data_IF_225329480532
#
_entry.id   IF_225329480532
#
_cell.length_a   1.000
_cell.length_b   1.000
_cell.length_c   1.000
_cell.angle_alpha   90.00
_cell.angle_beta   90.00
_cell.angle_gamma   90.00
#
_symmetry.space_group_name_H-M   'P 1'
#
loop_
_entity.id
_entity.type
_entity.pdbx_description
1 polymer ?
#
# COMPACT_ATOMS: atom_id res chain seq x y z
N UNK A 1 8.85 15.35 -5.19
CA UNK A 1 8.32 16.05 -4.23
C UNK A 1 8.02 17.84 -4.27
N UNK A 2 8.72 18.16 -4.97
CA UNK A 2 8.83 19.62 -4.86
C UNK A 2 7.69 20.18 -6.35
N UNK A 3 7.43 19.35 -7.04
CA UNK A 3 6.48 19.75 -8.38
C UNK A 3 4.89 19.66 -7.73
N UNK A 4 4.38 18.87 -7.56
CA UNK A 4 2.79 18.40 -6.97
C UNK A 4 2.39 19.93 -6.00
N UNK A 5 3.19 19.99 -4.82
CA UNK A 5 2.97 21.09 -3.82
C UNK A 5 3.50 22.16 -5.02
N UNK A 6 4.37 22.46 -5.94
CA UNK A 6 4.46 23.83 -6.84
C UNK A 6 3.48 23.31 -7.45
N UNK A 7 3.01 22.37 -7.92
CA UNK A 7 1.31 22.32 -9.19
C UNK A 7 -0.08 23.38 -8.33
N UNK A 8 0.09 22.48 -7.45
CA UNK A 8 -1.43 22.84 -6.39
C UNK A 8 -0.76 24.33 -5.81
N UNK A 9 0.05 24.49 -5.53
CA UNK A 9 0.42 26.23 -5.13
C UNK A 9 0.37 27.22 -6.10
N UNK A 10 0.36 26.85 -7.42
CA UNK A 10 0.72 27.59 -8.19
C UNK A 10 -1.00 28.00 -8.79
N UNK A 11 -1.24 26.80 -9.11
CA UNK A 11 -2.80 26.79 -9.47
C UNK A 11 -4.05 27.62 -8.80
N UNK A 12 -3.94 27.37 -7.51
CA UNK A 12 -4.28 27.76 -6.39
C UNK A 12 -3.70 29.27 -6.34
N UNK A 13 -2.69 29.26 -6.03
CA UNK A 13 -2.21 30.83 -5.84
C UNK A 13 -2.61 31.31 -6.64
N UNK A 14 -2.53 31.47 -8.31
CA UNK A 14 -3.26 32.02 -9.33
C UNK A 14 -4.58 32.09 -9.12
N UNK A 15 -5.33 31.44 -9.00
CA UNK A 15 -6.75 31.81 -8.77
C UNK A 15 -6.78 32.53 -7.38
N UNK A 16 -6.12 32.33 -6.54
CA UNK A 16 -6.08 33.50 -5.36
C UNK A 16 -5.64 34.97 -5.62
N UNK A 17 -5.04 35.32 -6.50
CA UNK A 17 -4.47 36.57 -6.93
C UNK A 17 -5.15 36.97 -8.03
N UNK A 18 -6.20 35.68 -9.07
CA UNK A 18 -7.29 36.55 -9.74
C UNK A 18 -8.32 36.30 -9.17
N UNK A 19 -9.03 36.59 -8.13
CA UNK A 19 -9.64 36.29 -7.59
C UNK A 19 -9.79 38.06 -6.90
N UNK A 20 -8.45 38.23 -6.06
CA UNK A 20 -8.03 39.49 -5.86
C UNK A 20 -7.77 40.51 -6.66
N UNK A 21 -7.27 40.83 -7.53
CA UNK A 21 -7.10 41.42 -8.68
C UNK A 21 -8.62 41.65 -9.17
N UNK A 22 -9.72 40.79 -9.35
CA UNK A 22 -10.76 41.32 -9.63
C UNK A 22 -11.87 41.95 -8.55
N UNK A 23 -10.85 41.84 -7.69
CA UNK A 23 -11.88 42.60 -6.53
C UNK A 23 -11.30 43.72 -6.46
N UNK A 24 -10.00 44.03 -6.35
CA UNK A 24 -9.32 45.36 -6.58
C UNK A 24 -10.01 46.35 -7.79
N UNK A 25 -10.23 45.83 -8.97
CA UNK A 25 -10.71 46.28 -10.49
C UNK A 25 -12.00 46.60 -10.11
N UNK A 26 -13.05 45.97 -9.23
CA UNK A 26 -14.01 46.09 -8.49
C UNK A 26 -14.22 47.42 -7.79
N UNK A 27 -13.38 47.64 -6.73
CA UNK A 27 -12.98 48.42 -5.81
C UNK A 27 -12.26 49.91 -6.49
N UNK A 28 -11.58 50.12 -7.05
CA UNK A 28 -11.33 51.07 -8.47
C UNK A 28 -12.54 51.35 -8.94
N UNK A 29 -13.42 50.71 -9.57
CA UNK A 29 -14.67 51.17 -10.40
C UNK A 29 -15.24 51.81 -9.23
N UNK A 30 -16.25 51.15 -7.92
CA UNK A 30 -17.16 52.04 -7.06
C UNK A 30 -16.26 53.13 -6.30
N UNK A 31 -15.10 53.44 -6.39
CA UNK A 31 -14.31 54.60 -5.97
C UNK A 31 -14.45 55.62 -7.20
N UNK A 32 -14.05 55.41 -8.08
CA UNK A 32 -14.15 56.36 -9.52
C UNK A 32 -15.69 56.61 -9.79
N UNK A 33 -16.87 55.75 -9.31
CA UNK A 33 -17.94 56.28 -9.66
C UNK A 33 -18.78 57.28 -8.32
N UNK A 34 -17.90 56.76 -6.91
CA UNK A 34 -18.09 57.52 -5.61
C UNK A 34 -18.05 59.15 -5.76
N UNK A 35 -16.39 59.03 -6.39
CA UNK A 35 -15.58 60.60 -6.86
C UNK A 35 -16.29 61.53 -7.57
N UNK A 36 -16.87 61.09 -8.78
CA UNK A 36 -17.66 61.65 -9.46
C UNK A 36 -18.80 62.64 -9.17
N UNK A 37 -19.69 61.67 -8.42
CA UNK A 37 -21.04 62.08 -7.91
C UNK A 37 -20.43 63.12 -6.55
N UNK A 38 -19.75 62.99 -5.82
CA UNK A 38 -19.21 63.68 -4.04
C UNK A 38 -18.55 64.88 -5.01
N UNK A 39 -18.11 65.21 -6.13
CA UNK A 39 -17.34 66.48 -6.81
C UNK A 39 -18.69 66.96 -7.18
N UNK A 40 -19.37 66.36 -7.73
CA UNK A 40 -20.87 67.23 -8.88
C UNK A 40 -21.52 67.67 -7.85
N UNK A 41 -21.85 66.88 -6.24
CA UNK A 41 -23.08 67.65 -5.27
C UNK A 41 -22.34 68.93 -4.50
N UNK A 42 -20.46 69.08 -3.83
CA UNK A 42 -19.83 69.68 -3.90
C UNK A 42 -19.94 71.23 -4.23
N UNK A 43 -19.67 71.06 -5.93
CA UNK A 43 -19.79 72.11 -6.64
C UNK A 43 -21.13 72.94 -6.77
N UNK A 44 -22.26 72.06 -6.92
CA UNK A 44 -23.66 72.42 -7.01
C UNK A 44 -24.09 73.51 -6.05
N UNK A 45 -23.91 73.06 -4.40
CA UNK A 45 -24.22 73.94 -2.68
C UNK A 45 -23.28 74.94 -2.90
N UNK A 46 -21.84 75.20 -3.40
CA UNK A 46 -21.67 76.35 -3.03
C UNK A 46 -21.44 77.20 -4.26
N UNK A 47 -22.13 77.45 -4.98
CA UNK A 47 -22.19 78.84 -6.26
C UNK A 47 -23.67 79.03 -6.13
N UNK A 48 -24.33 79.89 -5.40
CA UNK A 48 -25.37 80.60 -5.14
C UNK A 48 -25.45 81.11 -6.66
N UNK A 49 -26.76 80.87 -7.55
CA UNK A 49 -27.20 81.51 -8.81
C UNK A 49 -27.36 82.96 -8.15
N UNK A 50 -26.30 84.02 -8.63
CA UNK A 50 -27.31 85.36 -8.47
C UNK A 50 -28.31 85.82 -9.41
N UNK A 51 -29.61 86.10 -9.37
CA UNK A 51 -30.30 86.78 -10.97
C UNK A 51 -29.50 87.94 -10.75
N UNK A 52 -29.02 88.28 -11.94
CA UNK A 52 -28.73 89.00 -12.84
C UNK A 52 -29.57 90.07 -13.31
N UNK A 53 -29.43 91.10 -13.18
CA UNK A 53 -30.99 92.69 -13.10
C UNK A 53 -31.10 92.36 -14.76
N UNK A 54 -32.40 92.51 -15.53
CA UNK A 54 -32.05 92.95 -16.81
C UNK A 54 -32.74 94.67 -17.02
N UNK A 55 -31.10 95.14 -17.64
CA UNK A 55 -31.15 96.31 -18.61
C UNK A 55 -32.04 96.95 -18.87
N UNK A 56 -32.03 98.58 -18.76
CA UNK A 56 -33.10 99.31 -19.32
C UNK A 56 -32.89 99.70 -20.48
N UNK A 57 -34.23 100.12 -21.08
CA UNK A 57 -34.24 100.85 -22.41
C UNK A 57 -34.34 102.12 -21.98
N UNK A 58 -33.91 102.78 -23.10
CA UNK A 58 -33.45 104.71 -23.21
C UNK A 58 -34.38 105.56 -23.97
N UNK A 59 -34.56 106.41 -22.74
CA UNK A 59 -35.22 107.51 -22.92
C UNK A 59 -34.40 108.96 -22.27
N UNK A 60 -34.03 110.49 -23.37
CA UNK A 60 -33.58 111.11 -22.74
C UNK A 60 -34.27 112.23 -21.55
N UNK A 61 -33.74 112.53 -20.78
CA UNK A 61 -33.57 114.10 -20.22
C UNK A 61 -32.51 114.76 -20.08
N UNK A 62 -32.16 116.66 -20.06
CA UNK A 62 -31.80 116.84 -20.34
C UNK A 62 -30.79 117.43 -19.00
N UNK A 63 -29.86 117.52 -19.14
CA UNK A 63 -28.77 118.45 -18.06
C UNK A 63 -28.88 118.80 -16.36
N UNK A 64 -27.72 118.34 -15.59
CA UNK A 64 -27.01 119.37 -15.31
C UNK A 64 -26.30 118.57 -13.84
N UNK A 65 -24.71 119.27 -13.98
CA UNK A 65 -23.90 119.65 -12.89
C UNK A 65 -23.23 118.47 -12.31
N UNK A 66 -22.07 118.63 -12.14
CA UNK A 66 -20.97 118.28 -11.54
C UNK A 66 -20.22 117.79 -9.61
N UNK A 67 -19.81 117.62 -9.23
CA UNK A 67 -19.25 117.77 -7.87
C UNK A 67 -18.94 116.71 -7.28
N UNK A 68 -17.53 116.40 -7.02
CA UNK A 68 -16.13 115.38 -6.90
C UNK A 68 -16.16 114.24 -5.61
N UNK A 69 -15.01 113.28 -5.94
CA UNK A 69 -14.48 112.46 -5.42
C UNK A 69 -14.29 112.61 -3.94
N UNK A 70 -14.77 111.27 -3.35
CA UNK A 70 -14.72 110.94 -1.78
C UNK A 70 -14.16 109.90 -2.03
N UNK A 71 -12.70 109.52 -0.90
CA UNK A 71 -12.16 108.47 -0.82
C UNK A 71 -12.87 108.16 0.29
N UNK A 72 -13.34 106.79 0.42
CA UNK A 72 -13.24 106.66 1.79
C UNK A 72 -12.62 104.93 2.49
N UNK A 73 -12.02 104.88 2.98
CA UNK A 73 -11.13 103.56 2.99
C UNK A 73 -12.12 102.67 4.75
N UNK A 74 -12.36 101.68 3.95
CA UNK A 74 -13.22 101.06 4.91
C UNK A 74 -12.94 99.86 4.99
N UNK A 75 -12.87 99.02 6.18
CA UNK A 75 -12.20 97.49 6.90
C UNK A 75 -12.74 96.27 6.02
N UNK A 76 -12.35 95.62 5.69
CA UNK A 76 -12.58 94.06 5.23
C UNK A 76 -13.19 93.59 6.52
N UNK A 77 -14.14 92.74 6.09
CA UNK A 77 -14.78 91.62 7.02
C UNK A 77 -14.86 90.32 6.58
N UNK A 78 -14.53 90.36 5.34
CA UNK A 78 -14.88 89.16 4.44
C UNK A 78 -13.85 88.28 4.13
N UNK A 79 -12.88 88.29 4.60
CA UNK A 79 -11.64 87.34 4.73
C UNK A 79 -12.10 86.05 5.56
N UNK A 80 -12.62 86.26 6.97
CA UNK A 80 -12.76 85.10 7.52
C UNK A 80 -14.04 84.41 7.67
N UNK A 81 -14.59 84.51 7.09
CA UNK A 81 -16.03 84.00 6.54
C UNK A 81 -16.11 82.94 5.68
N UNK A 82 -14.83 83.55 4.34
CA UNK A 82 -14.38 82.80 3.26
C UNK A 82 -13.63 81.53 3.79
N UNK A 83 -12.96 81.61 4.80
CA UNK A 83 -11.54 81.10 5.27
C UNK A 83 -12.44 79.55 6.45
N UNK A 84 -13.32 80.21 6.91
CA UNK A 84 -14.25 79.41 8.09
C UNK A 84 -14.79 78.65 7.26
N UNK A 85 -16.00 79.30 6.15
CA UNK A 85 -16.70 78.06 5.14
C UNK A 85 -15.25 77.22 4.51
N UNK A 86 -14.50 77.53 4.53
CA UNK A 86 -13.48 76.70 3.00
C UNK A 86 -13.11 75.48 4.06
N UNK A 87 -12.53 76.12 5.37
CA UNK A 87 -12.08 74.55 6.23
C UNK A 87 -13.29 73.83 6.63
N UNK A 88 -14.52 74.46 6.97
CA UNK A 88 -15.95 73.07 7.31
C UNK A 88 -15.89 72.43 6.01
N UNK A 89 -16.15 73.40 4.95
CA UNK A 89 -16.21 72.09 3.69
C UNK A 89 -15.34 71.16 3.39
N UNK A 90 -14.29 71.62 3.48
CA UNK A 90 -13.21 70.45 3.93
C UNK A 90 -13.41 69.76 4.92
N UNK A 91 -13.54 70.12 6.24
CA UNK A 91 -13.95 68.84 7.18
C UNK A 91 -15.01 68.36 6.88
N UNK A 92 -16.42 68.61 6.52
CA UNK A 92 -17.42 67.95 6.52
C UNK A 92 -17.44 67.18 4.92
N UNK A 93 -15.97 67.33 3.92
CA UNK A 93 -16.18 66.51 2.90
C UNK A 93 -14.95 65.40 3.39
N UNK A 94 -13.69 65.83 4.10
CA UNK A 94 -13.14 65.00 4.84
C UNK A 94 -13.78 63.88 5.43
N UNK A 95 -14.50 63.74 5.99
CA UNK A 95 -15.13 62.72 6.91
C UNK A 95 -16.14 62.05 6.38
N UNK A 96 -16.84 62.77 5.48
CA UNK A 96 -17.65 61.98 4.99
C UNK A 96 -17.09 61.11 3.79
N UNK A 97 -16.28 61.51 3.07
CA UNK A 97 -14.67 60.45 2.21
C UNK A 97 -14.44 59.72 2.91
N UNK A 98 -13.83 60.06 3.81
CA UNK A 98 -13.23 58.74 5.13
C UNK A 98 -14.11 57.81 5.16
N UNK A 99 -15.31 58.30 5.69
CA UNK A 99 -16.43 57.22 6.22
C UNK A 99 -16.93 56.11 5.09
N UNK A 100 -17.17 56.72 4.03
CA UNK A 100 -17.30 56.16 2.29
C UNK A 100 -16.14 55.48 2.06
N UNK A 101 -15.01 56.06 2.21
CA UNK A 101 -13.73 55.00 1.45
C UNK A 101 -13.49 53.90 2.88
N UNK A 102 -14.14 53.78 4.11
CA UNK A 102 -14.18 53.03 5.45
C UNK A 102 -15.41 52.18 5.14
N UNK A 103 -16.60 52.18 4.50
CA UNK A 103 -17.78 51.64 4.47
C UNK A 103 -16.91 50.57 3.13
N UNK A 104 -16.69 51.22 1.75
CA UNK A 104 -16.36 50.10 0.80
C UNK A 104 -15.50 49.41 0.64
N UNK A 105 -14.42 49.81 1.74
CA UNK A 105 -12.89 48.96 2.01
C UNK A 105 -13.83 47.73 2.71
N UNK A 106 -14.37 47.95 3.83
CA UNK A 106 -15.37 46.72 4.45
C UNK A 106 -15.78 45.86 3.99
N UNK A 107 -16.89 46.28 3.11
CA UNK A 107 -17.81 45.28 2.30
C UNK A 107 -16.73 44.77 1.19
N UNK A 108 -15.75 45.31 0.39
CA UNK A 108 -14.88 44.97 -0.37
C UNK A 108 -14.10 43.63 0.62
N UNK A 109 -13.99 44.07 1.25
CA UNK A 109 -12.77 43.30 2.91
C UNK A 109 -13.50 41.84 2.87
N UNK A 110 -14.71 42.52 3.43
CA UNK A 110 -15.90 41.23 3.52
C UNK A 110 -15.80 40.24 2.52
N UNK A 111 -16.40 40.89 1.12
CA UNK A 111 -16.96 39.81 0.10
C UNK A 111 -15.77 38.86 -0.47
N UNK A 112 -14.43 39.74 -0.72
CA UNK A 112 -13.15 38.79 -0.53
C UNK A 112 -12.86 37.92 0.01
N UNK A 113 -13.28 38.12 1.59
CA UNK A 113 -13.21 37.15 2.70
C UNK A 113 -13.91 35.83 2.56
N UNK A 114 -15.10 36.24 2.39
CA UNK A 114 -16.26 35.15 1.89
C UNK A 114 -15.72 34.28 0.70
N UNK A 115 -15.56 35.22 -0.23
CA UNK A 115 -15.36 34.35 -1.59
C UNK A 115 -13.85 33.47 -1.28
N UNK A 116 -12.62 34.12 -0.69
CA UNK A 116 -11.20 33.04 -0.28
C UNK A 116 -11.98 31.96 0.80
N UNK A 117 -12.91 32.20 1.57
CA UNK A 117 -13.32 30.97 2.32
C UNK A 117 -14.01 29.68 1.75
N UNK A 118 -14.61 30.22 0.65
CA UNK A 118 -15.45 29.50 -0.18
C UNK A 118 -14.96 28.43 -0.89
N UNK A 119 -13.83 29.10 -1.67
CA UNK A 119 -12.86 28.69 -2.77
C UNK A 119 -11.96 27.64 -1.63
N UNK A 120 -10.83 28.18 -0.66
CA UNK A 120 -10.66 27.25 0.12
C UNK A 120 -11.19 25.87 0.84
N UNK A 121 -12.34 26.13 0.87
CA UNK A 121 -13.58 24.81 1.01
C UNK A 121 -13.58 23.82 0.51
N UNK A 122 -13.85 24.37 -1.01
CA UNK A 122 -14.19 23.64 -2.35
C UNK A 122 -12.75 23.01 -2.62
N UNK A 123 -11.12 23.63 -2.79
CA UNK A 123 -10.23 23.03 -3.04
C UNK A 123 -10.07 21.97 -1.73
N UNK A 124 -10.19 22.02 -0.26
CA UNK A 124 -10.51 21.02 0.99
C UNK A 124 -10.69 19.89 -0.04
N UNK A 125 -11.93 20.00 0.00
CA UNK A 125 -12.75 18.77 -0.08
C UNK A 125 -12.85 17.91 -1.47
N UNK A 126 -11.97 18.92 -2.32
CA UNK A 126 -11.70 18.17 -3.48
C UNK A 126 -10.20 17.59 -3.49
N UNK A 127 -9.20 18.28 -2.52
CA UNK A 127 -7.96 17.31 -1.97
C UNK A 127 -8.03 15.97 -1.17
N UNK A 128 -8.66 16.12 -0.27
CA UNK A 128 -9.19 15.18 0.46
C UNK A 128 -10.22 14.21 0.02
N UNK A 129 -10.85 14.64 -1.00
CA UNK A 129 -11.81 13.30 -1.25
C UNK A 129 -11.47 11.86 -1.99
N UNK A 130 -10.06 11.54 -1.93
CA UNK A 130 -9.64 10.69 -2.65
C UNK A 130 -8.81 9.67 -1.06
N UNK A 131 -8.49 10.50 0.00
CA UNK A 131 -8.43 10.05 1.27
C UNK A 131 -9.30 9.22 2.19
N UNK A 132 -10.60 10.00 1.93
CA UNK A 132 -11.75 9.24 2.48
C UNK A 132 -12.07 7.83 1.45
N UNK A 133 -12.21 7.83 0.12
CA UNK A 133 -12.40 6.67 -0.50
C UNK A 133 -11.47 5.75 -0.08
N UNK A 134 -9.92 5.97 0.19
CA UNK A 134 -8.69 5.06 0.70
C UNK A 134 -9.53 4.41 2.14
N UNK A 135 -9.72 5.46 2.63
CA UNK A 135 -10.23 5.35 4.16
C UNK A 135 -11.57 4.17 4.22
N UNK A 136 -12.49 4.26 3.49
CA UNK A 136 -13.74 4.00 3.31
C UNK A 136 -13.29 2.79 2.71
N UNK A 137 -12.38 2.07 2.18
CA UNK A 137 -12.32 0.59 1.64
C UNK A 137 -11.23 -0.24 2.47
N UNK A 138 -10.51 0.53 3.01
CA UNK A 138 -10.19 0.45 4.28
C UNK A 138 -10.98 -0.52 5.46
N UNK A 139 -11.68 0.21 5.70
CA UNK A 139 -12.39 0.21 6.84
C UNK A 139 -13.79 -1.07 6.63
N UNK A 140 -14.16 -0.94 5.21
CA UNK A 140 -14.90 -2.46 4.43
C UNK A 140 -13.87 -3.93 4.36
N UNK A 141 -12.91 -3.70 3.92
CA UNK A 141 -12.13 -4.59 3.66
C UNK A 141 -11.98 -5.76 4.94
N UNK A 142 -12.32 -6.96 4.09
CA UNK A 142 -12.35 -8.10 4.62
C UNK A 142 -11.99 -9.48 4.11
N UNK A 143 -11.69 -10.75 5.04
CA UNK A 143 -11.34 -11.29 4.22
C UNK A 143 -12.24 -11.99 3.16
N UNK A 144 -13.50 -11.47 2.92
CA UNK A 144 -14.09 -11.87 1.40
C UNK A 144 -13.88 -10.84 0.69
N UNK A 145 -13.77 -9.83 0.44
CA UNK A 145 -13.42 -8.75 0.12
C UNK A 145 -12.33 -8.21 -0.75
N UNK A 146 -10.82 -9.71 -0.31
CA UNK A 146 -9.39 -8.81 -0.88
C UNK A 146 -9.29 -8.66 -2.07
N UNK A 147 -10.60 -8.76 -3.15
CA UNK A 147 -10.48 -8.58 -4.63
C UNK A 147 -10.66 -7.23 -4.76
N UNK A 148 -10.95 -6.52 -3.72
CA UNK A 148 -11.71 -5.19 -4.15
C UNK A 148 -10.15 -4.32 -4.14
N UNK A 149 -9.89 -3.58 -5.38
CA UNK A 149 -9.59 -2.31 -5.36
C UNK A 149 -9.45 -0.77 -5.34
N UNK A 150 -8.52 -0.07 -5.04
CA UNK A 150 -8.58 1.58 -4.53
C UNK A 150 -9.19 1.75 -6.35
N UNK A 151 -8.03 1.34 -7.13
CA UNK A 151 -8.30 2.08 -8.55
C UNK A 151 -8.50 3.10 -9.06
N UNK A 152 -7.50 4.30 -8.27
CA UNK A 152 -8.07 5.56 -8.22
C UNK A 152 -7.57 6.08 -9.64
N UNK A 153 -8.45 6.65 -10.22
CA UNK A 153 -8.76 7.56 -11.42
C UNK A 153 -8.35 8.91 -10.89
N UNK A 154 -7.61 8.70 -10.35
CA UNK A 154 -6.45 9.99 -10.45
C UNK A 154 -5.25 10.57 -11.53
N UNK A 155 -5.22 11.74 -11.73
CA UNK A 155 -3.65 12.31 -11.85
C UNK A 155 -2.80 11.85 -11.39
N UNK A 156 -1.67 11.22 -11.88
CA UNK A 156 -0.58 10.69 -11.19
C UNK A 156 0.15 11.75 -10.50
N UNK A 157 0.27 11.33 -9.34
CA UNK A 157 0.50 12.48 -7.91
C UNK A 157 0.78 11.33 -6.60
N UNK A 158 1.11 12.36 -5.59
CA UNK A 158 1.12 11.53 -4.52
C UNK A 158 -0.31 10.36 -3.36
N UNK A 159 -1.20 10.87 -4.15
CA UNK A 159 -2.37 10.19 -3.60
C UNK A 159 -2.95 9.27 -4.36
N UNK A 160 -2.07 9.26 -5.67
CA UNK A 160 -2.40 8.06 -6.80
C UNK A 160 -1.46 7.35 -6.34
N UNK A 161 0.11 7.66 -5.88
CA UNK A 161 1.03 6.12 -5.43
C UNK A 161 0.76 5.64 -4.50
N UNK A 162 -0.02 6.57 -3.51
CA UNK A 162 -0.47 5.88 -2.20
C UNK A 162 -1.26 4.96 -2.35
N UNK A 163 -2.47 5.30 -3.44
CA UNK A 163 -3.31 4.07 -3.70
C UNK A 163 -2.87 3.04 -4.36
N UNK A 164 -2.06 3.09 -5.54
CA UNK A 164 -1.19 2.05 -6.28
C UNK A 164 -0.20 1.40 -5.05
N UNK A 165 -0.09 1.38 -4.11
CA UNK A 165 0.84 0.52 -2.96
C UNK A 165 0.09 0.34 -2.31
N UNK A 166 -0.99 0.82 -1.51
CA UNK A 166 -2.27 -0.39 -1.12
C UNK A 166 -2.71 -1.21 -1.81
N UNK A 167 -3.06 -0.90 -3.34
CA UNK A 167 -3.25 -2.05 -4.38
C UNK A 167 -2.19 -2.68 -4.14
N UNK A 168 -0.93 -3.17 -4.55
CA UNK A 168 0.18 -3.79 -4.29
C UNK A 168 -0.16 -4.82 -2.98
N UNK A 169 -0.06 -3.87 -1.81
CA UNK A 169 -0.31 -4.64 -0.40
C UNK A 169 -1.61 -5.43 -0.22
N UNK A 170 -2.60 -5.08 -1.05
CA UNK A 170 -4.07 -5.76 -1.74
C UNK A 170 -3.38 -6.88 -2.10
N UNK A 171 -3.12 -7.09 -3.17
CA UNK A 171 -2.68 -8.11 -3.96
C UNK A 171 -1.73 -9.26 -3.03
N UNK A 172 -0.61 -8.68 -2.11
CA UNK A 172 -0.03 -9.46 -1.46
C UNK A 172 -0.84 -10.14 -0.88
N UNK A 173 -1.65 -9.51 0.30
CA UNK A 173 -2.61 -9.91 1.41
C UNK A 173 -3.96 -11.21 0.57
N UNK A 174 -4.25 -10.58 -0.65
CA UNK A 174 -4.84 -11.80 -1.67
C UNK A 174 -3.99 -13.13 -1.86
N UNK A 175 -3.16 -13.18 -2.21
CA UNK A 175 -2.29 -14.45 -2.34
C UNK A 175 -2.08 -14.94 -1.22
N UNK A 176 -1.73 -14.57 -0.10
CA UNK A 176 -1.43 -15.07 0.98
C UNK A 176 -2.57 -15.95 1.04
N UNK A 177 -3.73 -15.03 1.72
CA UNK A 177 -5.20 -15.67 1.82
C UNK A 177 -5.64 -16.67 1.05
N UNK A 178 -5.49 -16.63 -0.21
CA UNK A 178 -5.59 -17.63 -1.47
C UNK A 178 -4.96 -18.67 -1.02
N UNK A 179 -3.48 -18.85 -0.59
CA UNK A 179 -2.89 -19.82 -0.54
C UNK A 179 -3.28 -20.87 0.60
N UNK A 180 -3.47 -20.04 1.66
CA UNK A 180 -3.69 -20.22 2.97
C UNK A 180 -5.29 -21.40 3.07
N UNK A 181 -6.21 -20.59 2.51
CA UNK A 181 -7.39 -21.52 1.72
C UNK A 181 -7.26 -22.81 1.16
N UNK A 182 -6.57 -22.52 0.02
CA UNK A 182 -6.15 -23.78 -1.00
C UNK A 182 -5.22 -24.88 -0.23
N UNK A 183 -4.34 -24.62 1.38
CA UNK A 183 -3.51 -25.58 1.73
C UNK A 183 -4.40 -25.89 2.22
N UNK A 184 -5.38 -25.13 3.05
CA UNK A 184 -6.69 -25.70 4.04
C UNK A 184 -7.16 -26.97 3.33
N UNK A 185 -7.88 -26.39 2.58
CA UNK A 185 -8.60 -27.54 1.25
C UNK A 185 -8.37 -28.74 0.70
N UNK A 186 -7.08 -28.42 0.77
CA UNK A 186 -6.15 -29.72 0.52
C UNK A 186 -5.91 -30.35 1.58
N UNK A 187 -5.36 -30.19 2.55
CA UNK A 187 -5.07 -31.03 3.55
C UNK A 187 -6.45 -31.28 4.11
N UNK A 188 -7.63 -31.21 4.06
CA UNK A 188 -8.89 -31.40 4.23
C UNK A 188 -9.31 -33.01 3.71
N UNK A 189 -8.87 -32.30 2.21
CA UNK A 189 -9.21 -33.36 0.78
C UNK A 189 -8.11 -34.66 1.19
N UNK A 190 -6.88 -34.48 1.60
CA UNK A 190 -5.90 -35.16 1.80
C UNK A 190 -5.91 -36.42 3.42
N UNK A 191 -7.05 -35.91 3.77
CA UNK A 191 -6.74 -36.36 5.42
C UNK A 191 -8.77 -37.23 5.32
N UNK A 192 -8.99 -36.73 4.49
CA UNK A 192 -10.51 -37.04 4.61
C UNK A 192 -10.33 -38.67 3.60
N UNK A 193 -9.33 -38.81 2.23
CA UNK A 193 -9.22 -40.38 1.92
C UNK A 193 -8.96 -41.17 2.70
N UNK A 194 -7.67 -41.11 3.23
CA UNK A 194 -7.42 -42.28 4.23
C UNK A 194 -8.25 -42.69 5.47
N UNK A 195 -9.17 -41.64 6.42
CA UNK A 195 -10.33 -41.82 7.02
C UNK A 195 -11.49 -42.60 6.25
N UNK A 196 -11.72 -42.35 4.71
CA UNK A 196 -12.70 -43.54 4.36
C UNK A 196 -11.99 -44.62 3.77
N UNK A 197 -10.78 -45.04 3.32
CA UNK A 197 -10.47 -46.11 3.28
C UNK A 197 -10.53 -46.83 4.56
N UNK A 198 -9.93 -46.33 5.78
CA UNK A 198 -9.98 -47.24 6.96
C UNK A 198 -11.32 -47.75 7.46
N UNK A 199 -12.18 -46.64 7.16
CA UNK A 199 -14.10 -46.85 7.61
C UNK A 199 -14.26 -48.13 6.22
N UNK A 200 -13.55 -48.44 5.46
CA UNK A 200 -14.16 -49.22 4.48
C UNK A 200 -13.89 -50.04 4.39
N UNK A 201 -12.61 -50.13 5.34
CA UNK A 201 -10.89 -51.35 5.26
C UNK A 201 -11.86 -52.11 6.60
N UNK A 202 -12.69 -51.37 7.64
CA UNK A 202 -13.20 -51.95 8.98
C UNK A 202 -14.54 -52.36 8.69
N UNK A 203 -15.57 -51.93 7.72
CA UNK A 203 -16.81 -52.24 7.43
C UNK A 203 -16.94 -53.62 6.10
N UNK A 204 -16.36 -53.35 5.42
CA UNK A 204 -15.48 -54.73 4.48
C UNK A 204 -15.32 -55.63 4.89
N UNK A 205 -13.85 -55.35 5.57
CA UNK A 205 -13.51 -56.43 6.36
C UNK A 205 -13.86 -57.08 7.22
N UNK A 206 -14.99 -56.54 8.45
CA UNK A 206 -15.11 -56.82 9.49
C UNK A 206 -17.15 -57.71 8.73
N UNK A 207 -17.44 -57.49 8.03
CA UNK A 207 -18.84 -57.92 7.50
C UNK A 207 -18.97 -59.33 7.59
N UNK A 208 -19.77 -60.47 8.48
CA UNK A 208 -20.02 -61.39 8.59
C UNK A 208 -19.04 -62.35 9.79
N UNK A 209 -18.86 -63.59 9.26
CA UNK A 209 -17.48 -64.41 10.02
C UNK A 209 -16.46 -64.37 9.57
N UNK A 210 -15.66 -63.26 9.43
CA UNK A 210 -14.60 -63.32 8.94
C UNK A 210 -13.37 -64.29 9.02
N UNK A 211 -12.20 -64.77 8.40
CA UNK A 211 -11.08 -65.78 9.02
C UNK A 211 -9.83 -64.99 9.37
N UNK A 212 -9.14 -65.73 10.07
CA UNK A 212 -8.07 -64.98 11.16
C UNK A 212 -7.16 -64.33 10.08
N UNK A 213 -6.88 -64.76 8.47
CA UNK A 213 -6.03 -64.46 7.52
C UNK A 213 -6.80 -63.41 7.11
N UNK A 214 -7.85 -63.04 7.00
CA UNK A 214 -8.64 -61.68 6.49
C UNK A 214 -8.77 -60.59 7.54
N UNK A 215 -8.35 -60.98 8.87
CA UNK A 215 -8.39 -60.05 9.89
C UNK A 215 -6.91 -59.21 9.67
N UNK A 216 -6.26 -60.49 9.97
CA UNK A 216 -4.60 -60.12 10.25
C UNK A 216 -4.40 -59.28 9.12
N UNK A 217 -5.19 -59.76 7.72
CA UNK A 217 -4.21 -58.41 6.25
C UNK A 217 -5.61 -57.02 6.54
N UNK A 218 -6.87 -57.17 7.16
CA UNK A 218 -7.10 -55.51 6.91
C UNK A 218 -6.95 -55.06 8.90
N UNK A 219 -6.34 -55.85 9.41
CA UNK A 219 -5.37 -54.95 10.51
C UNK A 219 -4.57 -54.29 10.08
N UNK A 220 -3.48 -55.01 8.97
CA UNK A 220 -2.11 -54.71 8.50
C UNK A 220 -2.53 -53.45 7.78
N UNK A 221 -3.53 -52.89 7.34
CA UNK A 221 -3.89 -52.46 6.21
C UNK A 221 -4.39 -51.27 6.93
N UNK A 222 -5.53 -51.54 8.06
CA UNK A 222 -5.77 -50.26 9.09
C UNK A 222 -4.41 -49.79 9.30
N UNK A 223 -3.53 -50.12 10.51
CA UNK A 223 -2.61 -50.08 10.97
C UNK A 223 -1.66 -49.31 9.64
N UNK A 224 -1.26 -49.53 8.84
CA UNK A 224 -0.17 -48.67 7.59
C UNK A 224 -1.36 -47.50 7.38
N UNK A 225 -2.51 -47.48 6.97
CA UNK A 225 -3.20 -46.25 6.70
C UNK A 225 -3.44 -44.96 8.02
N UNK A 226 -3.13 -45.65 9.25
CA UNK A 226 -2.88 -45.12 9.84
C UNK A 226 -1.67 -43.64 10.26
N UNK A 227 -0.60 -44.85 10.41
CA UNK A 227 0.42 -44.68 9.97
C UNK A 227 0.90 -43.22 9.11
N UNK A 228 0.29 -43.89 7.44
CA UNK A 228 0.47 -42.49 6.87
C UNK A 228 -0.39 -41.59 7.40
N UNK A 229 -1.58 -41.51 7.40
CA UNK A 229 -2.38 -40.19 8.22
C UNK A 229 -1.25 -39.54 9.44
N UNK A 230 -0.92 -40.29 10.41
CA UNK A 230 0.06 -39.83 11.09
C UNK A 230 1.45 -38.83 11.06
N UNK A 231 2.03 -39.32 9.67
CA UNK A 231 2.89 -38.81 8.96
C UNK A 231 2.14 -37.45 8.26
N UNK A 232 0.87 -37.48 7.15
CA UNK A 232 0.32 -36.33 7.31
C UNK A 232 0.23 -35.24 8.57
N UNK A 233 -0.22 -35.90 9.10
CA UNK A 233 -0.45 -34.64 10.60
C UNK A 233 0.60 -34.30 11.25
N UNK A 234 1.32 -35.15 11.41
CA UNK A 234 3.03 -34.52 11.50
C UNK A 234 3.83 -33.35 10.78
N UNK A 235 3.56 -33.97 9.36
CA UNK A 235 4.02 -32.96 8.30
C UNK A 235 3.25 -31.66 8.29
N UNK A 236 1.71 -32.04 8.59
CA UNK A 236 1.26 -30.63 8.36
C UNK A 236 1.76 -29.67 9.99
N UNK A 237 1.35 -30.10 10.80
CA UNK A 237 1.97 -29.70 12.11
C UNK A 237 3.16 -28.91 11.95
N UNK A 238 4.49 -29.64 11.82
CA UNK A 238 5.56 -29.13 11.19
C UNK A 238 5.88 -27.49 10.37
N UNK A 239 5.22 -27.78 9.19
CA UNK A 239 4.91 -26.80 8.49
C UNK A 239 3.86 -25.53 9.23
N UNK A 240 2.96 -25.69 9.56
CA UNK A 240 2.57 -24.56 10.42
C UNK A 240 3.58 -23.98 11.48
N UNK A 241 3.81 -25.05 11.85
CA UNK A 241 5.24 -24.32 13.21
C UNK A 241 6.22 -23.25 12.48
N UNK A 242 7.05 -24.42 11.47
CA UNK A 242 8.01 -23.79 10.88
C UNK A 242 7.74 -22.05 10.10
N UNK A 243 6.56 -21.86 9.99
CA UNK A 243 6.08 -20.44 9.23
C UNK A 243 5.96 -19.32 10.71
N UNK A 244 6.50 -19.77 12.20
CA UNK A 244 6.13 -18.96 13.40
C UNK A 244 7.55 -18.55 13.44
N UNK A 245 8.77 -18.93 12.77
CA UNK A 245 9.93 -18.81 12.86
C UNK A 245 10.68 -19.94 13.78
N UNK A 246 12.10 -19.77 14.75
CA UNK A 246 12.57 -20.57 15.18
C UNK A 246 12.44 -20.07 16.78
N UNK A 247 11.76 -21.16 17.54
CA UNK A 247 11.44 -20.78 19.23
C UNK A 247 12.96 -20.98 19.83
N UNK A 248 14.03 -21.79 19.48
CA UNK A 248 15.62 -22.52 19.79
C UNK A 248 16.41 -21.50 18.59
N UNK A 249 17.54 -21.75 18.94
CA UNK A 249 18.27 -21.18 18.20
C UNK A 249 19.87 -22.07 19.05
N UNK A 250 20.18 -22.83 18.68
CA UNK A 250 21.40 -23.25 18.97
C UNK A 250 22.54 -24.02 17.79
N UNK A 251 23.83 -24.04 18.08
CA UNK A 251 24.79 -24.75 17.50
C UNK A 251 24.47 -26.04 16.89
N UNK A 252 23.84 -26.48 15.70
CA UNK A 252 23.45 -27.63 14.96
C UNK A 252 25.10 -27.82 14.06
N UNK A 253 25.61 -28.89 14.40
CA UNK A 253 26.44 -29.83 13.45
C UNK A 253 25.51 -30.24 12.26
N UNK A 254 25.64 -29.62 10.99
CA UNK A 254 24.81 -30.05 9.83
C UNK A 254 25.63 -31.67 9.28
N UNK A 255 26.77 -31.33 9.24
CA UNK A 255 27.30 -32.40 8.86
C UNK A 255 27.25 -34.36 9.07
N UNK A 256 27.00 -33.88 10.75
CA UNK A 256 26.74 -35.03 11.52
C UNK A 256 25.41 -35.48 11.45
N UNK A 257 24.56 -34.35 11.48
CA UNK A 257 23.22 -34.70 11.27
C UNK A 257 22.79 -35.28 9.46
N UNK A 258 23.60 -34.88 8.57
CA UNK A 258 23.98 -35.57 7.24
C UNK A 258 24.10 -36.68 7.33
N UNK A 259 25.15 -37.02 8.15
CA UNK A 259 25.61 -38.65 8.00
C UNK A 259 24.35 -39.65 8.80
N UNK A 260 23.64 -39.04 9.66
CA UNK A 260 23.15 -39.78 10.88
C UNK A 260 21.91 -40.16 10.09
N UNK A 261 20.84 -39.23 9.26
CA UNK A 261 19.76 -38.88 8.16
C UNK A 261 20.14 -40.45 7.34
N UNK A 262 21.51 -40.05 6.55
CA UNK A 262 21.70 -41.15 5.29
C UNK A 262 21.70 -42.53 5.73
N UNK A 263 22.57 -42.75 7.28
CA UNK A 263 22.46 -44.10 7.86
C UNK A 263 21.07 -44.61 8.43
N UNK A 264 20.41 -43.81 8.95
CA UNK A 264 19.22 -44.23 9.26
C UNK A 264 18.05 -44.75 8.12
N UNK A 265 18.43 -44.18 6.70
CA UNK A 265 17.28 -44.48 5.73
C UNK A 265 18.19 -45.33 4.91
N UNK A 266 19.31 -46.27 4.89
CA UNK A 266 19.82 -47.22 4.36
C UNK A 266 19.52 -48.44 3.97
N UNK A 267 18.48 -49.01 5.07
CA UNK A 267 17.41 -49.96 4.68
C UNK A 267 16.14 -49.88 4.15
N UNK A 268 16.31 -48.50 3.69
CA UNK A 268 15.28 -47.93 2.79
C UNK A 268 15.51 -47.69 1.60
N UNK A 269 16.71 -47.19 1.58
CA UNK A 269 17.77 -47.30 0.21
C UNK A 269 17.65 -48.52 -0.57
N UNK A 270 18.05 -49.29 -0.05
CA UNK A 270 18.49 -50.64 -0.06
C UNK A 270 17.25 -51.69 -0.57
N UNK A 271 16.47 -51.38 0.64
CA UNK A 271 14.91 -51.64 -0.03
C UNK A 271 14.54 -51.68 -1.55
N UNK A 272 15.04 -50.27 -2.40
CA UNK A 272 14.73 -49.36 -3.07
C UNK A 272 15.46 -49.93 -4.46
N UNK A 273 16.77 -50.16 -4.30
CA UNK A 273 18.26 -50.66 -4.98
C UNK A 273 18.61 -49.03 -5.08
N UNK A 274 18.59 -48.04 -4.26
CA UNK A 274 19.33 -47.12 -4.64
C UNK A 274 20.26 -47.00 -3.75
N UNK A 275 21.73 -46.37 -4.09
CA UNK A 275 23.02 -46.00 -3.55
C UNK A 275 22.74 -44.61 -2.86
N UNK A 276 23.04 -44.43 -1.63
CA UNK A 276 23.36 -43.48 -0.86
C UNK A 276 25.12 -43.09 -0.84
N UNK A 277 25.52 -42.13 -0.97
CA UNK A 277 26.54 -41.19 -0.79
C UNK A 277 26.52 -40.04 0.03
N UNK A 278 27.38 -40.02 1.13
CA UNK A 278 27.51 -38.78 1.58
C UNK A 278 29.05 -38.00 1.72
N UNK A 279 29.32 -36.90 1.39
CA UNK A 279 30.15 -36.02 1.65
C UNK A 279 30.02 -34.73 2.17
N UNK A 280 30.37 -35.03 3.61
CA UNK A 280 30.23 -33.90 4.36
C UNK A 280 31.30 -33.41 4.90
N UNK A 281 31.35 -31.82 4.83
CA UNK A 281 32.85 -30.79 5.45
C UNK A 281 32.31 -30.87 6.50
N UNK A 282 32.85 -30.31 7.85
CA UNK A 282 32.53 -29.74 8.99
C UNK A 282 31.19 -28.40 9.10
N UNK A 283 30.18 -28.51 8.92
CA UNK A 283 29.45 -27.37 9.00
C UNK A 283 28.33 -26.95 10.38
N UNK A 284 28.56 -26.21 11.16
CA UNK A 284 27.90 -25.64 12.46
C UNK A 284 26.72 -24.39 11.60
N UNK A 285 25.41 -24.89 11.95
CA UNK A 285 24.36 -23.69 11.80
C UNK A 285 23.38 -23.66 12.83
N UNK A 286 23.37 -22.16 13.30
CA UNK A 286 22.71 -21.64 14.47
C UNK A 286 21.25 -21.87 13.87
N UNK A 287 20.55 -22.96 14.60
CA UNK A 287 19.31 -23.25 14.30
C UNK A 287 18.21 -24.22 15.62
N UNK A 288 17.59 -24.77 15.38
CA UNK A 288 16.44 -25.73 15.99
C UNK A 288 17.37 -27.20 15.21
N UNK A 289 17.59 -28.05 15.60
CA UNK A 289 18.47 -28.93 16.19
C UNK A 289 17.39 -29.82 15.18
N UNK A 290 16.04 -30.20 15.49
CA UNK A 290 15.08 -31.02 15.62
C UNK A 290 14.42 -30.47 13.89
N UNK A 291 14.60 -29.59 13.65
CA UNK A 291 13.62 -28.84 12.48
C UNK A 291 14.55 -29.24 11.19
N UNK A 292 16.24 -28.91 11.73
CA UNK A 292 17.61 -29.28 10.55
C UNK A 292 17.34 -30.43 10.48
N UNK A 293 17.62 -31.57 11.06
CA UNK A 293 17.34 -32.59 10.98
C UNK A 293 16.10 -33.50 10.42
N UNK A 294 15.04 -32.40 10.30
CA UNK A 294 13.64 -33.48 9.68
C UNK A 294 13.87 -32.42 8.18
N UNK A 295 14.26 -31.40 7.77
CA UNK A 295 15.06 -30.85 6.81
C UNK A 295 15.64 -31.78 6.19
N UNK A 296 16.97 -32.33 6.32
CA UNK A 296 17.96 -33.32 5.95
C UNK A 296 16.98 -34.38 5.59
N UNK A 297 16.19 -34.96 6.52
CA UNK A 297 15.05 -35.98 6.38
C UNK A 297 14.44 -36.34 5.01
N UNK A 298 13.68 -34.91 5.08
CA UNK A 298 12.89 -34.44 3.97
C UNK A 298 13.69 -35.04 2.59
N UNK A 299 14.50 -34.09 2.53
CA UNK A 299 15.69 -34.09 1.28
C UNK A 299 16.28 -35.67 0.87
N UNK A 300 16.69 -35.95 2.06
CA UNK A 300 17.32 -37.55 1.41
C UNK A 300 16.17 -38.42 1.13
N UNK A 301 14.90 -38.67 2.09
CA UNK A 301 13.97 -39.49 1.98
C UNK A 301 13.22 -38.78 0.28
N UNK A 302 13.18 -37.81 0.05
CA UNK A 302 12.25 -38.14 -1.28
C UNK A 302 13.26 -37.97 -2.48
N UNK A 303 14.95 -38.21 -2.08
CA UNK A 303 15.51 -38.30 -3.13
C UNK A 303 15.61 -39.39 -3.01
N UNK A 304 15.36 -40.39 -2.52
CA UNK A 304 15.54 -41.96 -2.18
C UNK A 304 14.21 -42.61 -2.84
N UNK A 305 13.01 -42.23 -2.31
CA UNK A 305 11.91 -42.12 -3.16
C UNK A 305 11.23 -42.25 -4.26
N UNK A 306 11.59 -40.80 -5.09
CA UNK A 306 11.79 -40.45 -6.56
C UNK A 306 12.85 -40.45 -7.26
N UNK A 307 13.60 -41.75 -6.53
CA UNK A 307 15.12 -42.34 -7.63
C UNK A 307 14.60 -43.43 -8.95
N UNK A 308 15.04 -43.41 -9.92
CA UNK A 308 15.25 -44.67 -10.86
C UNK A 308 15.45 -45.99 -9.80
N UNK A 309 15.39 -47.23 -10.55
CA UNK A 309 15.74 -48.31 -10.22
C UNK A 309 17.13 -48.62 -10.49
N UNK A 310 18.03 -48.93 -9.51
CA UNK A 310 19.87 -48.60 -9.47
C UNK A 310 20.06 -47.43 -9.16
N UNK A 311 19.42 -46.09 -9.09
CA UNK A 311 19.98 -44.99 -9.30
C UNK A 311 21.01 -44.87 -8.04
N UNK A 312 21.32 -43.16 -7.91
CA UNK A 312 22.39 -43.14 -6.71
C UNK A 312 21.55 -41.58 -5.96
N UNK A 313 21.19 -41.46 -5.03
CA UNK A 313 21.51 -40.09 -4.30
C UNK A 313 22.81 -39.36 -3.91
N UNK A 314 23.34 -38.28 -4.12
CA UNK A 314 24.65 -38.11 -3.25
C UNK A 314 23.47 -36.56 -2.55
N UNK A 315 24.65 -36.80 -1.01
CA UNK A 315 24.70 -35.94 -0.31
C UNK A 315 25.37 -35.18 -0.32
N UNK A 316 25.54 -33.44 -0.36
CA UNK A 316 26.43 -32.74 -0.13
C UNK A 316 26.62 -31.78 0.99
N UNK A 317 27.85 -31.37 2.36
CA UNK A 317 27.68 -30.30 3.15
C UNK A 317 28.91 -29.86 2.42
N UNK A 318 28.83 -28.56 2.24
CA UNK A 318 30.16 -27.87 2.18
C UNK A 318 30.51 -26.81 2.67
N UNK A 319 31.54 -26.54 3.59
CA UNK A 319 31.75 -25.64 4.79
C UNK A 319 31.64 -24.15 4.69
N UNK A 320 31.26 -23.87 3.39
CA UNK A 320 30.33 -22.73 2.37
C UNK A 320 28.99 -22.13 3.28
N UNK A 321 28.58 -23.40 4.03
CA UNK A 321 27.17 -22.95 4.07
C UNK A 321 25.98 -23.93 3.40
N UNK A 322 26.64 -24.43 2.76
CA UNK A 322 25.88 -25.34 1.65
C UNK A 322 25.12 -26.64 1.86
N UNK A 323 24.29 -27.10 1.72
CA UNK A 323 23.46 -28.45 2.06
C UNK A 323 22.89 -28.91 0.33
N UNK A 324 23.42 -29.84 -0.31
CA UNK A 324 22.79 -30.27 -1.58
C UNK A 324 22.74 -31.54 -1.73
N UNK A 325 21.51 -32.31 -2.05
CA UNK A 325 21.12 -33.09 -2.45
C UNK A 325 20.49 -33.37 -3.61
N UNK A 326 21.14 -34.42 -4.50
CA UNK A 326 20.51 -34.69 -5.81
C UNK A 326 20.56 -36.18 -5.89
N UNK A 327 19.63 -36.56 -6.89
CA UNK A 327 18.93 -37.78 -7.01
C UNK A 327 18.87 -37.83 -8.80
N UNK A 328 19.20 -39.70 -9.06
CA UNK A 328 19.14 -39.73 -10.47
C UNK A 328 17.70 -40.06 -10.95
N UNK A 329 16.70 -39.32 -10.63
CA UNK A 329 15.40 -40.04 -10.73
C UNK A 329 15.14 -39.46 -11.97
N UNK A 330 13.47 -40.00 -12.47
CA UNK A 330 12.83 -39.37 -13.80
C UNK A 330 13.27 -37.66 -13.85
N UNK A 331 13.19 -37.49 -15.27
CA UNK A 331 13.72 -36.05 -15.44
C UNK A 331 12.38 -35.05 -15.11
N UNK A 332 12.96 -34.23 -14.60
CA UNK A 332 11.68 -32.96 -14.02
C UNK A 332 11.82 -32.07 -15.05
N UNK A 333 10.83 -31.67 -15.88
CA UNK A 333 10.45 -30.40 -16.75
C UNK A 333 10.91 -29.26 -15.63
N UNK A 334 11.93 -28.02 -16.18
CA UNK A 334 12.37 -27.11 -15.51
C UNK A 334 10.85 -26.02 -15.13
N UNK A 335 10.26 -25.97 -15.85
CA UNK A 335 8.61 -25.39 -15.78
C UNK A 335 8.55 -26.00 -14.63
N UNK A 336 8.53 -27.49 -14.26
CA UNK A 336 7.65 -27.48 -13.06
C UNK A 336 8.32 -27.27 -11.52
N UNK A 337 9.64 -26.82 -11.69
CA UNK A 337 10.43 -27.05 -10.67
C UNK A 337 10.31 -25.99 -9.03
N UNK A 338 9.99 -24.72 -9.85
CA UNK A 338 9.15 -23.82 -8.80
C UNK A 338 7.91 -24.12 -8.16
N UNK A 339 6.92 -24.70 -8.53
CA UNK A 339 5.95 -25.39 -8.31
C UNK A 339 6.11 -26.63 -7.43
N UNK A 340 7.11 -27.53 -7.11
CA UNK A 340 7.32 -28.26 -6.04
C UNK A 340 7.82 -28.33 -4.71
N UNK A 341 7.99 -27.32 -4.61
CA UNK A 341 7.73 -26.43 -3.14
C UNK A 341 6.21 -26.10 -2.62
N UNK A 342 5.79 -25.94 -3.36
CA UNK A 342 4.12 -25.64 -3.15
C UNK A 342 3.44 -26.72 -2.35
N UNK A 343 3.21 -27.07 -0.83
CA UNK A 343 1.94 -27.68 -0.68
C UNK A 343 1.45 -28.61 -1.01
N UNK A 344 1.27 -30.03 -0.74
CA UNK A 344 0.28 -30.80 -2.13
C UNK A 344 0.84 -30.89 -3.26
N UNK A 345 1.97 -30.47 -3.72
CA UNK A 345 2.29 -30.88 -5.41
C UNK A 345 3.07 -32.25 -5.51
N UNK A 346 3.04 -32.58 -6.70
CA UNK A 346 3.36 -34.08 -7.33
C UNK A 346 3.79 -33.82 -8.75
N UNK A 347 4.96 -34.15 -9.27
CA UNK A 347 5.45 -34.15 -10.44
C UNK A 347 4.26 -35.32 -11.47
N UNK A 348 3.33 -36.12 -11.14
CA UNK A 348 2.23 -36.75 -11.31
C UNK A 348 1.35 -36.91 -10.97
N UNK A 349 0.73 -36.41 -11.16
CA UNK A 349 -1.37 -36.07 -10.27
C UNK A 349 -1.97 -37.74 -9.94
N UNK A 350 -1.24 -38.49 -11.03
CA UNK A 350 -2.49 -39.26 -11.26
C UNK A 350 -2.11 -40.87 -10.91
N UNK A 351 -1.50 -41.34 -10.16
CA UNK A 351 -0.83 -42.68 -9.36
C UNK A 351 -0.77 -42.21 -7.96
N UNK A 352 -2.00 -42.77 -7.16
CA UNK A 352 -2.07 -42.86 -5.69
C UNK A 352 -1.09 -44.52 -5.26
N UNK A 353 0.12 -44.62 -5.77
CA UNK A 353 0.52 -46.04 -5.75
C UNK A 353 0.95 -46.09 -4.00
N UNK A 354 0.80 -46.87 -3.55
CA UNK A 354 1.08 -47.44 -2.21
C UNK A 354 2.66 -47.41 -1.21
N UNK A 355 2.51 -45.96 -0.85
CA UNK A 355 3.77 -45.35 -0.30
C UNK A 355 3.90 -44.00 -1.20
N UNK A 356 3.56 -43.62 -1.80
CA UNK A 356 3.60 -41.83 -1.75
C UNK A 356 3.58 -41.20 -1.39
N UNK A 357 4.27 -40.10 -1.10
CA UNK A 357 3.91 -39.43 0.42
C UNK A 357 2.95 -38.17 -0.39
N UNK A 358 2.73 -37.55 0.68
CA UNK A 358 1.57 -36.43 0.73
C UNK A 358 1.80 -35.03 -0.11
N UNK A 359 2.69 -35.17 -0.71
CA UNK A 359 3.48 -34.28 -1.38
C UNK A 359 4.09 -32.70 -0.50
N UNK A 360 4.36 -32.89 0.62
CA UNK A 360 4.87 -31.63 1.68
C UNK A 360 5.84 -32.08 1.78
N UNK A 361 6.77 -33.11 1.73
CA UNK A 361 7.94 -32.38 1.81
C UNK A 361 8.91 -31.40 1.40
N UNK A 362 8.81 -31.17 0.35
CA UNK A 362 9.78 -30.07 -0.60
C UNK A 362 9.51 -28.63 0.41
N UNK A 363 7.71 -28.78 0.39
CA UNK A 363 7.10 -27.41 1.56
C UNK A 363 7.77 -27.46 2.79
N UNK A 364 7.87 -28.71 3.22
CA UNK A 364 8.49 -28.08 4.80
C UNK A 364 10.19 -28.04 4.61
N UNK A 365 11.04 -28.62 3.61
CA UNK A 365 12.37 -28.15 3.13
C UNK A 365 12.02 -26.82 3.28
N UNK A 366 11.01 -25.91 2.57
CA UNK A 366 11.25 -24.19 2.14
C UNK A 366 10.41 -23.50 3.46
N UNK A 367 10.06 -24.37 4.27
CA UNK A 367 9.43 -23.52 5.28
C UNK A 367 10.68 -23.60 6.49
N UNK A 368 11.14 -24.60 6.77
CA UNK A 368 12.20 -24.73 7.72
C UNK A 368 13.61 -23.37 7.48
N UNK A 369 13.77 -23.84 5.68
CA UNK A 369 14.91 -22.90 5.45
C UNK A 369 14.26 -21.37 5.85
N UNK A 370 13.50 -21.28 5.54
CA UNK A 370 12.75 -19.88 5.60
C UNK A 370 12.53 -19.22 6.91
N UNK A 371 12.61 -20.08 8.26
CA UNK A 371 12.42 -20.12 9.55
C UNK A 371 14.20 -20.09 10.22
N UNK A 372 14.70 -20.57 9.46
CA UNK A 372 16.20 -20.46 9.21
C UNK A 372 17.45 -19.32 9.02
N UNK A 373 16.40 -18.38 8.01
CA UNK A 373 17.12 -17.17 6.81
C UNK A 373 17.83 -17.98 5.81
N UNK A 374 17.61 -19.35 5.45
CA UNK A 374 18.49 -19.95 4.69
C UNK A 374 17.45 -20.00 2.98
N UNK A 375 18.71 -20.10 2.06
CA UNK A 375 18.09 -19.44 0.67
C UNK A 375 17.62 -21.45 0.25
N UNK A 376 16.67 -21.48 -0.30
CA UNK A 376 16.37 -22.91 -0.59
C UNK A 376 16.29 -22.74 -2.61
N UNK A 377 16.83 -23.49 -3.34
CA UNK A 377 16.74 -23.36 -4.66
C UNK A 377 16.64 -25.21 -4.82
N UNK A 378 15.83 -25.61 -6.21
CA UNK A 378 16.09 -26.48 -7.06
C UNK A 378 15.86 -26.57 -8.48
N UNK A 379 16.93 -27.02 -8.63
CA UNK A 379 17.32 -27.58 -10.50
C UNK A 379 17.27 -29.05 -10.91
N UNK A 380 16.67 -28.98 -12.11
CA UNK A 380 16.61 -30.35 -12.83
C UNK A 380 18.15 -30.83 -12.85
N UNK A 381 18.63 -32.31 -12.72
CA UNK A 381 19.69 -33.05 -12.48
C UNK A 381 20.36 -33.11 -14.03
N UNK A 382 20.55 -32.46 -15.06
CA UNK A 382 20.97 -32.54 -16.41
C UNK A 382 20.70 -33.62 -16.95
N UNK A 383 21.11 -34.19 -17.85
CA UNK A 383 21.18 -35.50 -18.99
C UNK A 383 21.04 -36.57 -18.50
N UNK A 384 20.91 -36.75 -17.58
CA UNK A 384 20.40 -37.92 -16.04
C UNK A 384 19.14 -38.22 -15.78
N UNK A 385 18.37 -36.82 -16.10
CA UNK A 385 17.28 -36.74 -14.82
C UNK A 385 17.54 -37.00 -13.63
N UNK A 386 16.44 -36.26 -12.66
CA UNK A 386 16.31 -36.29 -11.17
C UNK A 386 16.43 -34.92 -11.05
N UNK A 387 16.19 -34.42 -9.64
CA UNK A 387 16.20 -32.97 -8.72
C UNK A 387 17.66 -33.33 -8.31
N UNK A 388 17.88 -31.72 -7.94
CA UNK A 388 19.07 -31.33 -7.07
C UNK A 388 18.46 -30.41 -6.63
N UNK A 389 18.91 -30.53 -4.85
CA UNK A 389 18.15 -29.27 -3.96
C UNK A 389 19.33 -28.81 -2.96
N UNK A 390 19.24 -27.55 -3.15
CA UNK A 390 20.11 -26.95 -2.25
C UNK A 390 19.78 -25.89 -1.14
N UNK A 391 20.47 -25.89 -0.33
CA UNK A 391 19.96 -25.04 0.95
C UNK A 391 21.12 -24.45 1.40
N UNK A 392 21.74 -23.05 1.21
CA UNK A 392 22.20 -22.56 1.62
C UNK A 392 22.50 -21.63 2.99
N UNK A 393 22.58 -21.63 3.68
CA UNK A 393 22.57 -21.28 5.15
C UNK A 393 23.43 -20.02 5.49
N UNK A 394 23.27 -18.95 5.94
CA UNK A 394 24.11 -18.05 6.31
C UNK A 394 25.04 -18.79 7.44
N UNK A 395 26.16 -18.44 7.02
CA UNK A 395 27.39 -18.67 7.57
C UNK A 395 27.14 -17.73 9.12
N UNK A 396 27.51 -19.05 10.37
CA UNK A 396 27.57 -18.86 11.57
C UNK A 396 28.85 -17.66 11.61
N UNK A 397 28.78 -16.82 12.35
CA UNK A 397 29.61 -15.67 12.47
C UNK A 397 31.08 -16.22 13.61
N UNK A 398 32.46 -16.55 12.62
CA UNK A 398 33.17 -16.53 13.70
C UNK A 398 33.25 -16.79 15.15
N UNK A 399 33.26 -17.49 16.01
CA UNK A 399 33.29 -17.73 17.29
C UNK A 399 34.90 -16.65 17.62
#
# INVERSE_FOLDING_TARGET
MSSERARLTALYGGLLVLAGALLTGLVYLLVQQGLYTSISSAVTTAVPRDPTPPWRHASPFPVASAVPAQRLRGTTPDADRSGLAVTKISDLAGEAALSRLLTVSVIVFTVYAVLSIALAWWMAGRVLRPVGVITDLARRLSGANLHERIALAAPPGELKRLADTFDEMLDRIERLVGAQQRFAADAAHELRTPLAVQRAAAEIGLAGDPDPERVARIRTKLISVADDSEHLVEGLLLLADSEQGLERREPVAVDVLAHAVADGLADEAAARGVTVSVRAEPLTVTGDGVLLDRLVHNLVANAVRYNAPEGRVSVAVGADGTLEVANTGPEVPPDTVPHLFEPFRRLHERTHARGEGAGLGLSIVSAIAQAHEAEVMAEANGEGGGLRVRVVFAPAPAA
#
